data_IF_991187848732
#
_entry.id   IF_991187848732
#
_cell.length_a   1.000
_cell.length_b   1.000
_cell.length_c   1.000
_cell.angle_alpha   90.00
_cell.angle_beta   90.00
_cell.angle_gamma   90.00
#
_symmetry.space_group_name_H-M   'P 1'
#
loop_
_entity.id
_entity.type
_entity.pdbx_description
1 polymer ?
#
# COMPACT_ATOMS: atom_id res chain seq x y z
N UNK A 1 3.67 -4.78 -4.95
CA UNK A 1 3.93 -3.62 -4.73
C UNK A 1 2.89 -2.50 -5.51
N UNK A 2 2.93 -1.62 -5.19
CA UNK A 2 1.39 -0.81 -4.76
C UNK A 2 1.23 -0.02 -6.30
N UNK A 3 -0.06 0.98 -6.87
CA UNK A 3 -0.19 0.99 -8.12
C UNK A 3 0.73 2.09 -8.47
N UNK A 4 0.82 3.26 -7.76
CA UNK A 4 2.13 4.00 -7.59
C UNK A 4 3.77 3.90 -8.01
N UNK A 5 4.17 2.83 -7.65
CA UNK A 5 5.32 1.84 -8.04
C UNK A 5 5.30 1.31 -9.47
N UNK A 6 4.27 0.83 -9.54
CA UNK A 6 4.12 0.27 -10.87
C UNK A 6 3.56 1.19 -12.08
N UNK A 7 2.91 2.36 -11.50
CA UNK A 7 3.09 3.31 -12.47
C UNK A 7 4.28 3.65 -12.84
N UNK A 8 5.23 4.50 -12.06
CA UNK A 8 6.33 4.82 -12.03
C UNK A 8 7.59 3.96 -13.07
N UNK A 9 7.67 2.70 -12.68
CA UNK A 9 8.34 1.92 -13.48
C UNK A 9 7.75 1.24 -14.73
N UNK A 10 6.56 1.44 -14.91
CA UNK A 10 5.77 1.55 -16.78
C UNK A 10 6.66 2.98 -17.26
N UNK A 11 6.10 4.04 -16.31
CA UNK A 11 7.06 5.26 -16.92
C UNK A 11 8.51 5.56 -17.30
N UNK A 12 8.99 4.89 -16.10
CA UNK A 12 10.40 4.75 -16.78
C UNK A 12 10.64 3.76 -18.00
N UNK A 13 9.56 2.84 -17.84
CA UNK A 13 10.19 1.38 -19.54
C UNK A 13 9.63 2.66 -20.70
N UNK A 14 9.15 4.08 -20.85
CA UNK A 14 8.58 4.37 -21.91
C UNK A 14 7.18 4.21 -22.47
N UNK A 15 6.49 4.00 -21.31
CA UNK A 15 4.93 3.20 -21.87
C UNK A 15 4.08 4.32 -21.26
N UNK A 16 3.47 4.81 -21.97
CA UNK A 16 2.13 5.80 -21.98
C UNK A 16 1.33 5.60 -21.12
N UNK A 17 1.23 7.31 -20.22
CA UNK A 17 0.56 7.37 -19.42
C UNK A 17 -0.96 6.92 -19.30
N UNK A 18 -1.53 6.95 -20.22
CA UNK A 18 -3.13 6.63 -20.49
C UNK A 18 -3.50 5.21 -20.64
N UNK A 19 -2.09 4.28 -21.08
CA UNK A 19 -2.08 2.87 -21.50
C UNK A 19 -2.18 2.31 -19.86
N UNK A 20 -1.07 2.79 -18.83
CA UNK A 20 -0.77 2.69 -17.49
C UNK A 20 -1.97 2.55 -17.18
N UNK A 21 -2.45 4.25 -16.99
CA UNK A 21 -3.64 4.17 -16.18
C UNK A 21 -5.34 3.37 -16.66
N UNK A 22 -5.33 2.70 -17.57
CA UNK A 22 -6.09 1.85 -18.20
C UNK A 22 -6.15 0.37 -17.14
N UNK A 23 -4.74 0.02 -17.88
CA UNK A 23 -3.94 -1.31 -16.54
C UNK A 23 -4.41 -1.54 -14.91
N UNK A 24 -4.70 -0.14 -14.66
CA UNK A 24 -4.37 -0.09 -13.25
C UNK A 24 -5.56 -0.21 -13.17
N UNK A 25 -6.82 0.53 -13.40
CA UNK A 25 -8.02 0.52 -13.31
C UNK A 25 -8.67 -0.87 -13.64
N UNK A 26 -7.76 -1.40 -14.49
CA UNK A 26 -8.33 -3.29 -14.05
C UNK A 26 -8.41 -4.24 -12.67
N UNK A 27 -7.51 -3.40 -12.00
CA UNK A 27 -7.28 -3.95 -10.81
C UNK A 27 -8.38 -3.90 -9.61
N UNK A 28 -8.99 -4.98 -9.33
CA UNK A 28 -10.01 -5.12 -8.46
C UNK A 28 -9.76 -4.94 -7.04
N UNK A 29 -10.45 -3.76 -7.06
CA UNK A 29 -10.39 -3.03 -5.46
C UNK A 29 -10.60 -3.57 -4.24
N UNK A 30 -11.46 -4.48 -4.21
CA UNK A 30 -11.17 -5.33 -2.82
C UNK A 30 -10.19 -6.15 -2.71
N UNK A 31 -9.98 -7.30 -3.44
CA UNK A 31 -8.68 -7.96 -3.49
C UNK A 31 -7.50 -6.63 -3.18
N UNK A 32 -7.13 -6.08 -4.09
CA UNK A 32 -6.31 -4.51 -3.19
C UNK A 32 -6.41 -4.16 -2.27
N UNK A 33 -7.33 -3.88 -1.81
CA UNK A 33 -7.40 -3.93 -0.19
C UNK A 33 -7.28 -4.69 0.80
N UNK A 34 -7.75 -6.10 0.39
CA UNK A 34 -7.47 -7.60 0.99
C UNK A 34 -5.86 -7.60 1.09
N UNK A 35 -4.87 -7.53 0.10
CA UNK A 35 -3.91 -7.10 0.11
C UNK A 35 -2.97 -6.50 0.98
N UNK A 36 -3.16 -5.01 0.99
CA UNK A 36 -2.85 -3.89 1.72
C UNK A 36 -3.19 -4.87 3.32
N UNK A 37 -4.16 -4.75 3.58
CA UNK A 37 -4.50 -5.30 4.89
C UNK A 37 -3.97 -6.64 5.25
N UNK A 38 -3.34 -7.68 4.69
CA UNK A 38 -2.81 -8.81 4.72
C UNK A 38 -1.69 -8.64 5.23
N UNK A 39 -0.54 -7.38 4.15
CA UNK A 39 0.45 -7.31 4.30
C UNK A 39 0.86 -6.18 5.71
N UNK A 40 0.12 -5.43 6.05
CA UNK A 40 -0.36 -4.40 7.01
C UNK A 40 -0.41 -5.50 8.82
N UNK A 41 -1.07 -6.63 8.73
CA UNK A 41 -1.28 -7.57 9.43
C UNK A 41 -0.11 -8.50 9.80
N UNK A 42 0.46 -8.77 8.77
CA UNK A 42 2.10 -9.48 8.47
C UNK A 42 3.37 -8.43 9.37
N UNK A 43 2.86 -6.91 8.65
CA UNK A 43 3.91 -6.17 9.52
C UNK A 43 3.87 -5.49 10.89
N UNK A 44 2.04 -5.53 11.37
CA UNK A 44 2.10 -5.57 12.76
C UNK A 44 2.85 -6.57 13.84
N UNK A 45 2.48 -7.83 13.14
CA UNK A 45 2.89 -8.87 14.03
C UNK A 45 4.76 -8.89 14.41
N UNK A 46 5.63 -8.43 13.45
CA UNK A 46 6.56 -8.00 13.10
C UNK A 46 7.10 -6.73 14.93
N UNK A 47 6.04 -5.80 15.13
CA UNK A 47 6.45 -4.94 15.68
C UNK A 47 6.27 -5.24 17.15
N UNK A 48 6.89 -5.31 17.99
CA UNK A 48 7.20 -5.48 19.25
C UNK A 48 7.04 -4.37 20.06
N UNK A 49 6.40 -2.85 19.79
CA UNK A 49 6.22 -2.16 20.74
C UNK A 49 4.42 -1.75 20.80
N UNK A 50 4.45 -1.48 22.05
CA UNK A 50 3.32 -1.02 22.77
C UNK A 50 2.49 0.40 22.26
N UNK A 51 3.37 1.11 22.06
CA UNK A 51 2.45 2.25 21.36
C UNK A 51 1.95 2.23 19.84
N UNK A 52 0.67 2.33 19.84
CA UNK A 52 0.13 1.82 18.98
C UNK A 52 0.07 3.19 17.50
N UNK A 53 0.44 4.25 17.77
CA UNK A 53 1.17 5.77 17.23
C UNK A 53 2.30 5.19 16.16
N UNK A 54 3.90 4.66 17.15
CA UNK A 54 4.63 4.27 16.63
C UNK A 54 4.75 3.15 15.36
N UNK A 55 3.69 2.25 16.09
CA UNK A 55 3.28 1.05 15.27
C UNK A 55 3.00 1.25 13.84
N UNK A 56 1.60 2.15 13.93
CA UNK A 56 0.57 2.63 12.90
C UNK A 56 2.00 3.46 11.86
N UNK A 57 2.65 4.47 12.50
CA UNK A 57 3.97 4.92 11.59
C UNK A 57 5.11 4.35 10.76
N UNK A 58 4.87 2.85 11.44
CA UNK A 58 6.34 2.15 11.25
C UNK A 58 5.29 1.57 10.24
N UNK A 59 4.31 0.68 9.90
CA UNK A 59 3.29 0.02 9.32
C UNK A 59 3.03 0.82 7.87
N UNK A 60 2.77 1.82 7.90
CA UNK A 60 2.37 3.05 6.88
C UNK A 60 3.62 3.22 6.21
N UNK A 61 4.76 3.54 6.41
CA UNK A 61 6.03 3.65 6.00
C UNK A 61 6.37 2.19 5.04
N UNK A 62 6.15 1.60 5.83
CA UNK A 62 6.76 0.09 5.23
C UNK A 62 5.88 -0.13 4.13
N UNK A 63 4.40 0.40 3.64
CA UNK A 63 4.10 -0.02 2.64
C UNK A 63 3.85 1.17 1.77
N UNK A 64 3.95 2.47 2.46
CA UNK A 64 4.24 3.25 1.57
C UNK A 64 5.11 3.42 0.91
N UNK A 65 6.85 2.39 0.79
CA UNK A 65 8.08 2.72 0.16
C UNK A 65 7.56 1.06 -0.60
N UNK A 66 6.77 0.53 -0.23
CA UNK A 66 6.40 -0.73 -1.61
C UNK A 66 5.08 0.19 -2.82
N UNK A 67 5.37 1.24 -2.77
CA UNK A 67 4.30 1.76 -3.51
C UNK A 67 2.91 2.25 -3.47
N UNK A 68 2.02 1.56 -2.24
CA UNK A 68 0.73 1.88 -2.00
C UNK A 68 0.63 3.10 -1.73
N UNK A 69 -0.64 3.77 -2.20
CA UNK A 69 -0.93 4.52 -1.89
C UNK A 69 -1.61 5.13 0.00
N UNK A 70 -0.91 6.43 0.17
CA UNK A 70 -0.56 6.56 0.93
C UNK A 70 -1.92 6.62 2.10
N UNK A 71 -2.52 7.25 1.56
CA UNK A 71 -4.36 7.62 2.51
C UNK A 71 -4.98 6.10 2.40
N UNK A 72 -5.04 5.46 1.74
CA UNK A 72 -5.29 3.81 1.51
C UNK A 72 -5.09 3.08 2.25
N UNK A 73 -3.44 3.07 2.39
CA UNK A 73 -2.97 2.60 3.60
C UNK A 73 -2.96 3.20 4.94
N UNK A 74 -3.28 4.36 5.27
CA UNK A 74 -3.73 5.11 6.52
C UNK A 74 -5.01 4.59 6.64
N UNK A 75 -5.93 4.88 5.94
CA UNK A 75 -7.34 4.06 6.37
C UNK A 75 -7.86 2.63 6.99
N UNK A 76 -6.73 2.06 6.34
CA UNK A 76 -6.48 0.30 6.43
C UNK A 76 -5.86 0.36 7.48
N UNK A 77 -4.59 0.85 7.80
CA UNK A 77 -3.96 0.13 8.50
C UNK A 77 -4.88 1.13 10.45
N UNK A 78 -5.30 2.12 10.69
CA UNK A 78 -6.57 2.59 11.64
C UNK A 78 -7.17 1.64 11.98
N UNK A 79 -7.61 0.95 10.77
CA UNK A 79 -9.09 -0.36 10.70
C UNK A 79 -8.59 -1.36 12.04
N UNK A 80 -7.36 -1.22 11.95
CA UNK A 80 -6.31 -2.90 12.53
C UNK A 80 -5.35 -2.42 14.13
N UNK A 81 -5.22 -1.31 14.26
CA UNK A 81 -4.79 -0.72 15.12
C UNK A 81 -5.99 0.11 15.94
N UNK A 82 -6.64 -0.73 16.82
CA UNK A 82 -7.32 0.30 17.84
C UNK A 82 -6.53 0.22 19.04
#
# INVERSE_FOLDING_TARGET
MGKTKIKQQLLIKGIEESLIENALSLIEDDAYQALIKELALKKKAQISTDDHFRAKQKICNALNTKGFEGELVYEIVEKIID
#
